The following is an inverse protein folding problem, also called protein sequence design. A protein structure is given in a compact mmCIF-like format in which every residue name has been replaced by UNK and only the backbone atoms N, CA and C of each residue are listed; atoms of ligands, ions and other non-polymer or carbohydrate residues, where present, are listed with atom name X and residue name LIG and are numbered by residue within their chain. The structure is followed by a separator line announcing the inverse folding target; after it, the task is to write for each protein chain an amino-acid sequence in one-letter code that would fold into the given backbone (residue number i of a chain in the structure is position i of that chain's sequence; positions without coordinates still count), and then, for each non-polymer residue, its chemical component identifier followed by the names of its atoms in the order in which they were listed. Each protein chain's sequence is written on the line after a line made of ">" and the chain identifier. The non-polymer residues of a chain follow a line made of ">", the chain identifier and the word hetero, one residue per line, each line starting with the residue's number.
data_IF_407133222147
#
_entry.id   IF_407133222147
#
_cell.length_a   1.000
_cell.length_b   1.000
_cell.length_c   1.000
_cell.angle_alpha   90.00
_cell.angle_beta   90.00
_cell.angle_gamma   90.00
#
_symmetry.space_group_name_H-M   'P 1'
#
loop_
_entity.id
_entity.type
_entity.pdbx_description
1 polymer ?
#
# COMPACT_ATOMS: atom_id res chain seq x y z
N UNK A 1 -19.71 -49.45 14.01
CA UNK A 1 -18.60 -49.20 14.73
C UNK A 1 -18.25 -47.71 14.97
N UNK A 2 -18.38 -47.14 16.19
CA UNK A 2 -18.36 -47.06 17.57
C UNK A 2 -17.10 -46.93 17.63
N UNK A 3 -16.47 -45.31 18.26
CA UNK A 3 -15.23 -44.70 18.59
C UNK A 3 -15.15 -43.34 18.66
N UNK A 4 -16.17 -42.54 20.11
CA UNK A 4 -15.41 -42.55 21.52
C UNK A 4 -15.02 -41.33 21.47
N UNK A 5 -15.44 -40.27 22.10
CA UNK A 5 -14.74 -38.85 22.44
C UNK A 5 -14.22 -38.73 23.74
N UNK A 6 -13.02 -38.19 23.77
CA UNK A 6 -12.60 -37.10 24.91
C UNK A 6 -12.60 -35.69 25.02
N UNK A 7 -13.31 -35.59 26.09
CA UNK A 7 -13.74 -34.04 26.81
C UNK A 7 -12.03 -33.48 27.61
N UNK A 8 -11.51 -32.58 27.89
CA UNK A 8 -10.81 -31.69 28.56
C UNK A 8 -11.56 -30.40 29.04
N UNK A 9 -11.63 -30.29 30.07
CA UNK A 9 -12.11 -28.98 31.06
C UNK A 9 -11.12 -28.70 31.78
N UNK A 10 -10.85 -27.14 31.82
CA UNK A 10 -10.13 -26.39 32.94
C UNK A 10 -9.39 -25.11 32.25
N UNK A 11 -9.45 -24.14 33.00
CA UNK A 11 -10.02 -23.20 34.17
C UNK A 11 -10.08 -22.00 34.27
N UNK A 12 -10.58 -21.57 35.23
CA UNK A 12 -11.22 -20.40 36.20
C UNK A 12 -9.80 -19.60 36.30
N UNK A 13 -9.35 -18.60 35.93
CA UNK A 13 -8.40 -17.26 37.02
C UNK A 13 -9.42 -16.20 36.62
N UNK A 14 -9.38 -15.78 38.16
CA UNK A 14 -10.13 -14.48 38.83
C UNK A 14 -8.56 -13.62 39.62
N UNK A 15 -9.44 -12.66 39.94
CA UNK A 15 -8.53 -11.51 40.56
C UNK A 15 -7.56 -10.89 39.57
N UNK A 16 -7.03 -9.56 40.38
CA UNK A 16 -8.15 -8.55 41.18
C UNK A 16 -8.05 -6.89 40.11
N UNK A 17 -8.19 -6.59 42.21
CA UNK A 17 -8.77 -4.74 41.78
C UNK A 17 -7.81 -3.32 42.10
N UNK A 18 -8.00 -2.36 41.75
CA UNK A 18 -7.47 -1.06 42.89
C UNK A 18 -5.99 -0.63 42.49
N UNK A 19 -5.98 0.40 41.82
CA UNK A 19 -6.11 1.54 42.67
C UNK A 19 -6.12 2.92 41.97
N UNK A 20 -7.19 4.00 42.05
CA UNK A 20 -7.02 5.44 42.07
C UNK A 20 -6.11 6.20 42.47
N UNK A 21 -5.71 7.17 41.54
CA UNK A 21 -5.10 8.56 41.08
C UNK A 21 -5.16 9.99 41.29
N UNK A 22 -6.59 10.42 41.84
CA UNK A 22 -7.12 11.93 41.79
C UNK A 22 -6.22 12.84 42.42
N UNK A 23 -5.60 14.12 41.72
CA UNK A 23 -4.82 14.71 42.36
C UNK A 23 -3.99 15.83 41.13
N UNK A 24 -4.08 17.03 41.00
CA UNK A 24 -4.01 18.25 42.20
C UNK A 24 -4.67 19.54 41.65
N UNK A 25 -5.23 19.90 43.12
CA UNK A 25 -6.03 20.92 43.15
C UNK A 25 -5.36 22.33 43.16
N UNK A 26 -5.44 23.10 42.31
CA UNK A 26 -5.96 25.11 42.41
C UNK A 26 -4.51 25.32 43.18
N UNK A 27 -3.43 26.11 42.57
CA UNK A 27 -2.88 27.02 43.43
C UNK A 27 -3.26 28.40 42.23
N UNK A 28 -4.13 28.65 43.61
CA UNK A 28 -4.03 30.24 43.84
C UNK A 28 -4.07 31.08 42.39
N UNK A 29 -5.07 31.76 42.76
CA UNK A 29 -5.12 33.46 42.32
C UNK A 29 -4.32 34.56 42.76
N UNK A 30 -3.01 35.05 41.90
CA UNK A 30 -2.15 35.81 42.56
C UNK A 30 -3.20 37.30 42.13
N UNK A 31 -4.11 37.96 42.68
CA UNK A 31 -4.45 39.06 42.32
C UNK A 31 -3.28 40.41 42.74
N UNK A 32 -1.90 40.40 41.58
CA UNK A 32 -1.31 41.45 42.13
C UNK A 32 -0.04 41.50 40.45
N UNK A 33 -0.81 41.00 39.51
CA UNK A 33 0.12 41.69 38.30
C UNK A 33 -0.75 42.15 37.23
N UNK A 34 -1.56 43.06 37.82
CA UNK A 34 -2.61 43.86 36.83
C UNK A 34 -2.03 45.00 36.59
N UNK A 35 -0.98 45.69 37.01
CA UNK A 35 -0.89 47.19 37.35
C UNK A 35 0.14 47.45 37.07
N UNK A 36 1.22 47.02 36.84
CA UNK A 36 2.95 47.74 36.09
C UNK A 36 3.54 47.01 34.95
N UNK A 37 2.59 47.30 33.93
CA UNK A 37 3.90 47.13 32.56
C UNK A 37 2.90 47.89 31.39
N UNK A 38 2.63 48.72 31.58
CA UNK A 38 2.11 49.62 30.41
C UNK A 38 3.16 50.62 29.86
N UNK A 39 4.39 49.91 29.22
CA UNK A 39 5.04 50.53 28.16
C UNK A 39 6.17 49.58 27.46
N UNK A 40 6.60 49.61 26.51
CA UNK A 40 7.76 48.98 25.79
C UNK A 40 7.21 48.02 25.03
N UNK A 41 7.29 47.37 23.40
CA UNK A 41 7.02 46.72 22.73
C UNK A 41 5.88 46.57 22.02
N UNK A 42 6.12 47.24 20.88
CA UNK A 42 5.28 46.53 19.72
C UNK A 42 6.04 45.39 18.99
N UNK A 43 5.47 44.37 19.76
CA UNK A 43 5.66 43.02 19.37
C UNK A 43 4.89 43.01 18.19
N UNK A 44 5.99 43.11 17.04
CA UNK A 44 5.87 42.36 15.70
C UNK A 44 4.92 41.25 16.27
N UNK A 45 3.91 40.78 15.18
CA UNK A 45 3.25 39.70 15.04
C UNK A 45 3.91 38.39 14.41
N UNK A 46 4.59 37.80 14.79
CA UNK A 46 5.12 36.66 13.69
C UNK A 46 4.38 35.67 13.26
N UNK A 47 4.36 35.66 11.95
CA UNK A 47 3.17 34.93 11.53
C UNK A 47 3.38 33.58 12.16
N UNK A 48 2.72 32.83 12.48
CA UNK A 48 2.63 31.54 12.94
C UNK A 48 2.43 31.12 12.22
N UNK A 49 3.86 30.03 11.49
CA UNK A 49 4.18 29.04 10.39
C UNK A 49 2.46 28.08 10.71
N UNK A 50 2.03 28.10 9.49
CA UNK A 50 0.57 27.29 9.22
C UNK A 50 1.62 26.20 9.16
N UNK A 51 1.29 25.04 10.04
CA UNK A 51 1.28 23.60 10.01
C UNK A 51 0.97 23.29 8.67
N UNK A 52 2.26 22.81 7.48
CA UNK A 52 1.77 22.13 6.35
C UNK A 52 0.36 21.52 6.35
N UNK A 53 -0.54 21.14 5.42
CA UNK A 53 -1.62 20.73 5.37
C UNK A 53 -1.32 19.09 5.27
N UNK A 54 -1.69 18.24 6.03
CA UNK A 54 -1.39 17.49 5.74
C UNK A 54 -1.97 16.50 4.63
N UNK A 55 -1.34 15.69 3.76
CA UNK A 55 -1.52 15.26 2.62
C UNK A 55 -3.06 14.51 2.58
N UNK A 56 -4.24 14.80 2.13
CA UNK A 56 -5.46 14.57 2.56
C UNK A 56 -5.32 12.95 1.19
N UNK A 57 -5.03 11.62 1.89
CA UNK A 57 -5.30 10.49 0.98
C UNK A 57 -7.01 10.62 0.18
N UNK A 58 -6.31 10.28 -1.54
CA UNK A 58 -7.46 10.13 -2.01
C UNK A 58 -8.81 9.37 -1.56
N UNK A 59 -9.66 9.89 -1.89
CA UNK A 59 -11.29 9.02 -1.29
C UNK A 59 -11.68 7.87 -1.95
N UNK A 60 -10.85 7.50 -2.98
CA UNK A 60 -11.51 6.85 -4.12
C UNK A 60 -10.12 6.11 -5.19
N UNK A 61 -10.78 5.65 -5.93
CA UNK A 61 -9.83 5.00 -7.15
C UNK A 61 -9.24 6.37 -8.16
N UNK A 62 -8.12 6.02 -8.10
CA UNK A 62 -6.57 6.74 -9.09
C UNK A 62 -6.48 6.35 -9.76
N UNK A 63 -7.13 6.46 -11.61
CA UNK A 63 -6.14 5.82 -12.26
C UNK A 63 -4.92 6.87 -12.48
N UNK A 64 -3.95 6.02 -12.89
CA UNK A 64 -2.17 6.08 -12.60
C UNK A 64 -1.96 6.15 -14.32
N UNK A 65 -2.32 5.23 -15.22
CA UNK A 65 -2.02 5.48 -16.35
C UNK A 65 -3.14 4.92 -17.23
N UNK A 66 -3.05 5.26 -18.33
CA UNK A 66 -3.69 4.70 -19.42
C UNK A 66 -3.15 4.62 -20.51
N UNK A 67 -2.89 3.70 -21.70
CA UNK A 67 -1.43 3.40 -22.46
C UNK A 67 -2.39 2.27 -23.87
N UNK A 68 -1.99 2.57 -24.80
CA UNK A 68 -2.34 1.87 -25.89
C UNK A 68 -1.23 0.89 -26.20
N UNK A 69 -1.52 -0.72 -25.97
CA UNK A 69 -0.23 -2.07 -26.34
C UNK A 69 -0.44 -2.20 -27.45
N UNK A 70 0.65 -3.02 -28.30
CA UNK A 70 0.43 -3.73 -29.63
C UNK A 70 1.70 -4.49 -29.58
N UNK A 71 1.49 -5.51 -30.81
CA UNK A 71 2.68 -6.67 -31.16
C UNK A 71 3.45 -5.22 -31.99
N UNK A 72 4.60 -5.85 -31.96
CA UNK A 72 5.66 -5.54 -32.86
C UNK A 72 5.21 -5.23 -34.42
N UNK A 73 4.55 -5.86 -35.24
CA UNK A 73 3.54 -6.56 -36.50
C UNK A 73 1.89 -5.64 -36.16
N UNK A 74 1.55 -5.51 -35.27
CA UNK A 74 0.24 -4.52 -35.06
C UNK A 74 -0.86 -5.60 -35.43
N UNK A 75 -0.22 -7.03 -35.29
CA UNK A 75 -1.71 -8.19 -35.09
C UNK A 75 -2.31 -8.02 -33.87
N UNK A 76 -1.53 -7.55 -32.58
CA UNK A 76 -2.82 -7.69 -31.47
C UNK A 76 -2.05 -6.22 -30.64
N UNK A 77 -3.60 -5.35 -30.87
CA UNK A 77 -3.77 -4.12 -30.13
C UNK A 77 -4.81 -4.48 -29.20
N UNK A 78 -4.49 -3.33 -27.63
CA UNK A 78 -5.71 -2.97 -26.76
C UNK A 78 -5.06 -2.11 -26.10
N UNK A 79 -6.34 -1.40 -24.66
CA UNK A 79 -5.75 -1.11 -24.28
C UNK A 79 -5.61 -0.87 -22.71
N UNK A 80 -4.75 -0.37 -22.39
CA UNK A 80 -4.35 -1.11 -20.91
C UNK A 80 -4.46 0.26 -20.14
N UNK A 81 -5.45 0.01 -18.81
CA UNK A 81 -5.91 0.98 -17.78
C UNK A 81 -5.14 0.52 -16.43
N UNK A 82 -4.51 1.60 -15.73
CA UNK A 82 -3.77 1.30 -14.31
C UNK A 82 -4.60 1.78 -13.27
N UNK A 83 -5.14 1.51 -12.24
CA UNK A 83 -6.33 1.68 -11.13
C UNK A 83 -5.89 2.13 -9.76
N UNK A 84 -5.14 2.87 -9.03
CA UNK A 84 -4.88 2.77 -7.96
C UNK A 84 -6.33 2.59 -7.12
N UNK A 85 -6.59 1.63 -6.25
CA UNK A 85 -7.48 1.49 -4.83
C UNK A 85 -7.81 2.33 -3.74
N UNK A 86 -8.19 2.77 -2.63
CA UNK A 86 -7.97 2.98 -1.84
C UNK A 86 -6.79 2.23 -0.66
N UNK A 87 -5.68 2.92 0.31
CA UNK A 87 -5.16 2.17 0.86
C UNK A 87 -6.58 1.98 2.28
N UNK A 88 -6.04 0.38 2.29
CA UNK A 88 -6.14 -0.41 3.80
C UNK A 88 -5.38 -0.53 4.79
N UNK A 89 -5.83 -0.16 6.37
CA UNK A 89 -4.76 -0.25 7.25
C UNK A 89 -5.40 -1.23 8.05
N UNK A 90 -4.36 -2.26 8.90
CA UNK A 90 -4.69 -3.06 9.47
C UNK A 90 -5.72 -4.31 9.26
N UNK A 91 -5.37 -4.34 7.68
CA UNK A 91 -6.10 -5.39 7.13
C UNK A 91 -4.83 -6.54 6.22
N UNK A 92 -5.35 -7.69 5.90
CA UNK A 92 -4.48 -8.38 4.91
C UNK A 92 -5.08 -8.20 3.95
N UNK A 93 -4.19 -8.28 2.76
CA UNK A 93 -4.85 -8.26 1.27
C UNK A 93 -5.82 -9.88 1.10
N UNK A 94 -6.79 -9.30 0.01
CA UNK A 94 -7.44 -10.45 0.08
C UNK A 94 -7.08 -11.90 -0.97
N UNK A 95 -6.26 -11.93 -0.31
CA UNK A 95 -5.32 -13.45 -1.06
C UNK A 95 -5.21 -14.37 -0.71
N UNK A 96 -5.66 -15.59 -0.99
CA UNK A 96 -6.10 -17.46 -0.02
C UNK A 96 -5.10 -17.34 0.19
N UNK A 97 -4.53 -17.82 1.50
CA UNK A 97 -3.29 -18.24 1.83
C UNK A 97 -1.99 -17.04 2.40
N UNK A 98 -2.28 -16.14 2.39
CA UNK A 98 -1.62 -15.07 2.28
C UNK A 98 -1.35 -14.99 4.04
N UNK A 99 -2.25 -15.38 4.70
CA UNK A 99 -1.46 -15.23 6.31
C UNK A 99 -0.77 -16.12 6.89
N UNK A 100 -0.98 -17.48 6.28
CA UNK A 100 -0.99 -18.63 6.57
C UNK A 100 1.02 -19.30 6.06
N UNK A 101 0.24 -18.37 4.89
CA UNK A 101 2.17 -18.30 3.90
C UNK A 101 3.41 -17.76 4.35
N UNK A 102 2.69 -16.57 5.13
CA UNK A 102 4.01 -15.43 5.37
C UNK A 102 3.83 -14.95 6.60
N UNK A 103 3.52 -15.65 7.50
CA UNK A 103 3.71 -15.79 8.71
C UNK A 103 3.53 -14.10 9.49
N UNK A 104 2.97 -13.23 9.21
CA UNK A 104 3.10 -12.10 9.15
C UNK A 104 1.97 -11.20 10.29
N UNK A 105 1.90 -10.35 10.95
CA UNK A 105 0.62 -9.97 11.65
C UNK A 105 0.10 -8.88 11.28
N UNK A 106 -1.02 -9.36 11.01
CA UNK A 106 -2.30 -9.24 10.07
C UNK A 106 -2.47 -7.34 10.93
N UNK A 107 -2.24 -7.22 12.36
CA UNK A 107 -2.65 -5.77 12.56
C UNK A 107 -1.70 -4.72 11.90
N UNK A 108 -0.53 -5.02 11.72
CA UNK A 108 0.82 -4.23 11.49
C UNK A 108 1.14 -4.04 9.95
N UNK A 109 -0.21 -4.38 9.29
CA UNK A 109 -0.22 -4.16 7.99
C UNK A 109 -0.71 -2.93 7.84
N UNK A 110 -0.28 -2.65 6.46
CA UNK A 110 -0.98 -1.54 5.56
C UNK A 110 -1.09 -2.32 3.99
N UNK A 111 -1.86 -2.11 3.36
CA UNK A 111 -1.37 -2.35 1.86
C UNK A 111 -2.79 -1.35 0.79
N UNK A 112 -2.38 -1.52 -0.47
CA UNK A 112 -3.29 -0.92 -1.45
C UNK A 112 -2.78 -1.76 -2.80
N UNK A 113 -4.51 -1.62 -3.68
CA UNK A 113 -4.21 -2.49 -4.48
C UNK A 113 -3.96 -2.03 -6.03
N UNK A 114 -3.49 -2.10 -6.81
CA UNK A 114 -3.22 -1.68 -8.17
C UNK A 114 -4.20 -2.48 -9.13
N UNK A 115 -5.08 -2.16 -9.70
CA UNK A 115 -5.90 -2.81 -10.79
C UNK A 115 -5.12 -2.48 -12.01
N UNK A 116 -5.33 -3.63 -13.01
CA UNK A 116 -4.41 -3.50 -14.23
C UNK A 116 -5.65 -4.30 -15.30
N UNK A 117 -6.10 -3.02 -15.86
CA UNK A 117 -7.62 -3.65 -16.88
C UNK A 117 -7.27 -3.51 -18.57
N UNK A 118 -7.76 -4.45 -18.73
CA UNK A 118 -7.64 -4.63 -20.36
C UNK A 118 -8.71 -5.61 -20.84
N UNK A 119 -8.83 -4.78 -21.97
CA UNK A 119 -9.88 -5.74 -22.84
C UNK A 119 -9.39 -6.71 -23.36
N UNK A 120 -8.29 -7.76 -23.34
CA UNK A 120 -7.82 -9.18 -24.03
C UNK A 120 -7.61 -10.14 -23.62
N UNK A 121 -7.76 -11.30 -23.81
CA UNK A 121 -8.08 -12.78 -23.22
C UNK A 121 -6.52 -13.07 -22.41
N UNK A 122 -5.37 -12.57 -23.29
CA UNK A 122 -4.10 -12.89 -22.74
C UNK A 122 -2.82 -12.02 -22.49
N UNK A 123 -2.65 -11.94 -21.54
CA UNK A 123 -1.46 -10.85 -20.86
C UNK A 123 -0.60 -11.34 -19.83
N UNK A 124 0.51 -11.36 -19.64
CA UNK A 124 1.76 -11.15 -18.69
C UNK A 124 2.64 -10.28 -18.90
N UNK A 125 3.14 -9.78 -17.86
CA UNK A 125 3.90 -9.04 -17.23
C UNK A 125 4.94 -9.04 -15.67
N UNK A 126 5.43 -8.03 -15.34
CA UNK A 126 5.55 -7.92 -14.00
C UNK A 126 5.54 -6.57 -13.61
N UNK A 127 5.00 -6.58 -12.48
CA UNK A 127 5.13 -5.62 -11.43
C UNK A 127 6.36 -5.15 -10.53
N UNK A 128 7.17 -4.43 -10.24
CA UNK A 128 7.94 -4.17 -9.61
C UNK A 128 7.70 -2.35 -8.35
N UNK A 129 7.95 -2.88 -7.68
CA UNK A 129 8.13 -0.98 -6.56
C UNK A 129 9.18 -0.77 -6.05
N UNK A 130 9.69 -0.22 -6.11
CA UNK A 130 11.23 0.87 -5.48
C UNK A 130 11.04 1.45 -4.50
N UNK A 131 11.56 1.47 -3.61
CA UNK A 131 11.31 3.03 -2.70
C UNK A 131 12.30 3.79 -2.80
N UNK A 132 11.82 5.38 -3.00
CA UNK A 132 12.77 6.08 -3.31
C UNK A 132 13.73 6.76 -2.15
N UNK A 133 14.23 7.30 -2.53
CA UNK A 133 15.14 8.44 -1.37
C UNK A 133 14.22 9.31 -0.62
N UNK A 134 13.11 9.08 -1.23
CA UNK A 134 11.82 10.24 0.08
C UNK A 134 11.31 9.16 1.14
N UNK A 135 11.49 7.36 0.54
CA UNK A 135 10.87 6.57 1.35
C UNK A 135 11.68 6.62 2.66
N UNK A 136 11.23 6.62 4.08
CA UNK A 136 11.54 6.62 5.05
C UNK A 136 11.72 5.18 5.39
N UNK A 137 13.31 5.48 6.07
CA UNK A 137 14.07 4.39 6.54
C UNK A 137 13.29 3.49 7.65
N UNK A 138 12.50 4.15 8.38
CA UNK A 138 11.74 2.84 9.34
C UNK A 138 10.61 2.20 9.04
N UNK A 139 10.51 2.39 7.54
CA UNK A 139 8.88 1.60 7.17
C UNK A 139 9.85 -0.06 7.50
N UNK A 140 8.94 -0.98 7.41
CA UNK A 140 9.32 -2.20 7.22
C UNK A 140 9.56 -3.02 5.97
N UNK A 141 9.47 -4.27 5.92
CA UNK A 141 9.75 -5.15 4.50
C UNK A 141 8.06 -4.21 3.53
N UNK A 142 8.72 -4.44 2.34
CA UNK A 142 7.48 -4.33 1.33
C UNK A 142 7.84 -4.90 -0.02
N UNK A 143 6.60 -5.20 -0.05
CA UNK A 143 6.16 -6.46 -0.73
C UNK A 143 5.03 -6.03 -1.88
N UNK A 144 4.95 -6.94 -3.06
CA UNK A 144 3.95 -7.61 -4.06
C UNK A 144 3.35 -8.52 -4.50
N UNK A 145 2.36 -8.71 -4.65
CA UNK A 145 1.67 -9.32 -4.44
C UNK A 145 0.37 -9.79 -5.77
N UNK A 146 0.44 -10.64 -6.50
CA UNK A 146 -0.40 -10.76 -7.25
C UNK A 146 -1.96 -12.05 -6.94
N UNK A 147 -2.93 -11.46 -7.28
CA UNK A 147 -3.68 -13.40 -6.81
C UNK A 147 -4.03 -14.12 -7.76
N UNK A 148 -3.82 -15.07 -7.31
CA UNK A 148 -4.08 -16.33 -8.47
C UNK A 148 -2.53 -17.09 -8.05
N UNK A 149 -2.06 -16.68 -7.59
CA UNK A 149 -0.56 -17.43 -7.31
C UNK A 149 -0.63 -19.30 -7.28
N UNK A 150 0.20 -19.42 -8.10
CA UNK A 150 0.64 -21.27 -8.20
C UNK A 150 1.21 -21.96 -6.84
N UNK A 151 2.11 -21.13 -6.41
CA UNK A 151 3.03 -21.35 -5.16
C UNK A 151 2.33 -20.67 -4.18
N UNK A 152 2.25 -21.86 -2.91
CA UNK A 152 2.20 -20.54 -1.61
C UNK A 152 3.10 -18.83 -1.36
N UNK A 153 2.80 -17.96 -1.29
CA UNK A 153 3.05 -16.57 -0.78
C UNK A 153 4.23 -16.78 0.05
N UNK A 154 5.31 -15.80 0.07
CA UNK A 154 6.35 -15.45 0.65
C UNK A 154 7.58 -16.98 1.39
N UNK A 155 7.48 -17.54 0.19
CA UNK A 155 8.45 -18.73 0.31
C UNK A 155 10.01 -18.43 0.05
N UNK A 156 10.63 -17.37 -0.58
CA UNK A 156 11.64 -17.01 -0.82
C UNK A 156 12.19 -16.52 0.24
N UNK A 157 13.41 -15.76 0.26
CA UNK A 157 13.89 -14.99 1.31
C UNK A 157 14.85 -13.76 0.45
N UNK A 158 14.23 -12.49 0.47
CA UNK A 158 13.40 -11.79 2.03
C UNK A 158 12.02 -12.56 1.49
N UNK A 159 11.21 -12.73 2.35
CA UNK A 159 9.68 -13.49 1.97
C UNK A 159 8.65 -12.05 1.43
N UNK A 160 9.36 -10.88 1.72
CA UNK A 160 8.35 -9.86 0.86
C UNK A 160 8.94 -9.45 -0.26
N UNK A 161 8.72 -9.67 -1.79
CA UNK A 161 9.80 -9.58 -2.49
C UNK A 161 9.02 -8.18 -3.43
N UNK A 162 10.17 -7.40 -3.50
CA UNK A 162 9.69 -6.07 -4.53
C UNK A 162 9.25 -6.27 -5.64
N UNK A 163 9.58 -7.31 -6.48
CA UNK A 163 8.76 -8.07 -7.82
C UNK A 163 7.99 -8.67 -7.56
N UNK A 164 7.02 -8.57 -8.56
CA UNK A 164 6.00 -10.15 -8.53
C UNK A 164 5.38 -10.10 -10.40
N UNK A 165 5.08 -11.41 -10.84
CA UNK A 165 4.82 -11.91 -11.86
C UNK A 165 3.29 -12.12 -11.83
N UNK A 166 2.79 -11.49 -13.02
CA UNK A 166 1.47 -12.11 -13.06
C UNK A 166 0.85 -12.16 -14.87
N UNK A 167 0.26 -13.45 -14.73
CA UNK A 167 -0.03 -13.95 -15.85
C UNK A 167 -2.43 -14.21 -15.86
N UNK A 168 -2.32 -13.44 -17.40
CA UNK A 168 -4.10 -13.92 -17.28
C UNK A 168 -4.21 -14.22 -18.16
N UNK A 169 -5.14 -15.64 -18.36
CA UNK A 169 -5.87 -16.21 -19.72
C UNK A 169 -7.47 -15.94 -18.65
N UNK A 170 -8.33 -15.49 -20.29
CA UNK A 170 -9.78 -15.26 -19.76
C UNK A 170 -10.20 -15.25 -21.19
N UNK A 171 -11.92 -15.11 -21.11
CA UNK A 171 -12.44 -14.50 -22.11
C UNK A 171 -12.78 -13.33 -22.67
N UNK A 172 -12.31 -12.33 -22.04
CA UNK A 172 -12.62 -11.03 -22.29
C UNK A 172 -12.76 -9.98 -20.93
N UNK A 173 -11.75 -8.66 -21.19
CA UNK A 173 -12.19 -7.89 -20.19
C UNK A 173 -11.56 -8.56 -18.99
N UNK A 174 -9.95 -8.63 -19.30
CA UNK A 174 -9.18 -9.10 -18.27
C UNK A 174 -9.00 -7.91 -17.13
N UNK A 175 -9.06 -8.13 -15.85
CA UNK A 175 -8.55 -7.18 -14.44
C UNK A 175 -7.46 -8.40 -13.94
N UNK A 176 -6.21 -7.67 -13.85
CA UNK A 176 -5.27 -8.35 -12.62
C UNK A 176 -5.09 -7.25 -11.41
N UNK A 177 -5.05 -7.71 -10.35
CA UNK A 177 -4.66 -7.22 -8.96
C UNK A 177 -3.56 -7.52 -8.19
N UNK A 178 -2.43 -6.16 -8.19
CA UNK A 178 -1.39 -6.59 -7.39
C UNK A 178 -1.92 -5.92 -6.08
N UNK A 179 -1.62 -6.29 -4.64
CA UNK A 179 -1.08 -5.84 -3.57
C UNK A 179 -0.13 -5.67 -3.43
N UNK A 180 0.20 -4.14 -2.94
CA UNK A 180 1.35 -3.72 -2.31
C UNK A 180 1.51 -3.71 -0.90
N UNK A 181 1.79 -4.38 -0.17
CA UNK A 181 2.12 -4.68 1.13
C UNK A 181 3.33 -3.92 2.13
N UNK A 182 2.54 -2.94 2.87
CA UNK A 182 3.85 -2.40 3.79
C UNK A 182 3.65 -3.35 4.83
N UNK A 183 4.73 -4.10 5.92
CA UNK A 183 4.98 -4.51 7.01
C UNK A 183 5.16 -3.21 7.80
N UNK A 184 5.01 -3.42 9.25
CA UNK A 184 4.88 -2.27 10.53
C UNK A 184 4.67 -1.05 9.82
N UNK A 185 3.60 -1.16 9.29
CA UNK A 185 3.11 0.41 8.99
C UNK A 185 2.40 0.75 10.37
N UNK A 186 1.73 -0.16 10.99
CA UNK A 186 0.78 0.15 11.66
C UNK A 186 1.40 -0.17 13.01
N UNK A 187 1.56 0.79 13.94
CA UNK A 187 2.03 0.99 15.02
C UNK A 187 1.82 1.30 16.40
N UNK A 188 2.37 1.66 17.56
CA UNK A 188 1.71 2.32 18.73
C UNK A 188 1.76 4.23 18.68
N UNK A 189 2.46 4.70 17.49
CA UNK A 189 3.07 5.69 16.92
C UNK A 189 2.09 6.56 15.97
N UNK A 190 1.75 5.46 14.75
CA UNK A 190 0.89 5.52 13.93
C UNK A 190 -0.21 4.51 13.45
N UNK A 191 -1.21 4.67 14.76
CA UNK A 191 -2.48 3.78 14.89
C UNK A 191 -3.29 3.75 13.52
N UNK A 192 -3.04 4.93 12.64
CA UNK A 192 -3.77 4.64 11.61
C UNK A 192 -3.04 4.18 10.04
N UNK A 193 -1.72 3.53 10.49
CA UNK A 193 -1.34 3.39 9.79
C UNK A 193 -0.20 4.22 8.48
N UNK A 194 0.84 4.38 7.77
CA UNK A 194 1.33 5.23 6.86
C UNK A 194 1.43 5.38 5.55
N UNK A 195 -0.19 5.90 5.23
CA UNK A 195 -0.42 6.11 3.90
C UNK A 195 0.65 7.11 2.84
N UNK A 196 1.30 8.01 3.71
CA UNK A 196 2.12 8.75 2.75
C UNK A 196 3.38 7.94 2.48
N UNK A 197 3.72 6.87 2.95
CA UNK A 197 5.05 5.68 2.56
C UNK A 197 4.51 5.76 1.14
N UNK A 198 3.35 5.54 0.63
CA UNK A 198 2.94 4.61 -0.64
C UNK A 198 3.49 6.13 -1.83
N UNK A 199 3.19 7.13 -1.74
CA UNK A 199 3.52 8.20 -2.15
C UNK A 199 5.26 8.47 -2.94
N UNK A 200 5.80 7.85 -1.62
CA UNK A 200 7.07 8.09 -1.56
C UNK A 200 7.72 6.48 -2.54
N UNK A 201 6.83 5.59 -3.09
CA UNK A 201 7.08 4.36 -3.92
C UNK A 201 7.00 4.96 -5.28
N UNK A 202 7.89 4.37 -6.31
CA UNK A 202 7.59 4.44 -7.40
C UNK A 202 7.06 2.64 -8.12
N UNK A 203 6.73 2.53 -8.89
CA UNK A 203 6.01 1.03 -9.75
C UNK A 203 6.67 1.37 -11.40
N UNK A 204 6.89 0.18 -11.38
CA UNK A 204 7.82 -0.19 -12.46
C UNK A 204 6.49 -1.00 -13.04
N UNK A 205 5.60 -1.74 -14.15
CA UNK A 205 5.25 -2.31 -15.45
C UNK A 205 5.90 -2.60 -16.25
N UNK A 206 6.26 -3.83 -16.28
CA UNK A 206 7.30 -4.39 -17.76
C UNK A 206 7.10 -5.73 -18.13
N UNK A 207 8.00 -6.12 -19.15
CA UNK A 207 7.91 -7.01 -19.98
C UNK A 207 6.54 -7.72 -20.35
N UNK A 208 5.72 -6.79 -20.66
CA UNK A 208 4.19 -6.90 -21.31
C UNK A 208 3.99 -7.59 -22.71
N UNK A 209 3.39 -8.55 -22.54
CA UNK A 209 3.73 -9.53 -23.57
C UNK A 209 2.06 -10.65 -23.70
N UNK A 210 1.80 -10.95 -24.65
CA UNK A 210 0.81 -11.69 -24.96
C UNK A 210 1.58 -13.26 -24.28
N UNK A 211 1.24 -13.68 -23.28
CA UNK A 211 1.18 -15.29 -22.58
C UNK A 211 0.11 -15.61 -24.02
N UNK A 212 1.13 -16.04 -24.92
CA UNK A 212 0.33 -17.74 -25.79
C UNK A 212 2.22 -18.12 -26.57
N UNK A 213 1.73 -18.77 -27.62
CA UNK A 213 2.84 -20.03 -27.75
C UNK A 213 3.82 -19.40 -28.06
N UNK A 214 3.78 -18.00 -28.20
CA UNK A 214 5.57 -17.28 -28.81
C UNK A 214 5.73 -15.90 -28.05
N UNK A 215 4.60 -15.88 -26.56
CA UNK A 215 5.25 -14.67 -25.61
C UNK A 215 5.31 -13.42 -26.22
N UNK A 216 5.03 -13.11 -27.28
CA UNK A 216 5.25 -11.93 -28.23
C UNK A 216 5.26 -10.81 -27.23
N UNK A 217 6.25 -9.86 -27.04
CA UNK A 217 6.15 -8.86 -26.57
C UNK A 217 5.32 -7.26 -27.02
N UNK A 218 4.87 -6.63 -26.16
CA UNK A 218 4.02 -5.68 -26.67
C UNK A 218 4.55 -4.10 -26.70
N UNK A 219 4.65 -3.37 -27.37
CA UNK A 219 5.12 -2.34 -27.26
C UNK A 219 3.68 -1.02 -26.49
N UNK A 220 4.57 -0.25 -26.04
CA UNK A 220 3.70 0.80 -25.66
C UNK A 220 3.45 1.96 -26.44
N UNK A 221 2.35 2.41 -26.56
CA UNK A 221 1.82 4.34 -27.22
C UNK A 221 2.00 4.66 -26.14
N UNK A 222 2.70 6.40 -26.38
CA UNK A 222 2.92 7.35 -25.68
C UNK A 222 1.31 7.29 -24.76
N UNK A 223 1.83 7.30 -23.28
CA UNK A 223 0.28 7.35 -22.41
C UNK A 223 -0.32 8.47 -22.64
N UNK A 224 -1.62 8.64 -22.22
CA UNK A 224 -2.75 9.41 -22.15
C UNK A 224 -2.49 10.13 -21.09
N UNK A 225 -2.19 9.04 -19.64
CA UNK A 225 -2.24 9.18 -18.08
C UNK A 225 -0.79 8.51 -17.95
N UNK A 226 -0.31 9.05 -17.00
CA UNK A 226 1.39 8.53 -16.34
C UNK A 226 2.50 8.80 -17.35
N UNK A 227 3.57 8.11 -16.78
CA UNK A 227 4.59 7.67 -17.84
C UNK A 227 5.12 6.70 -18.74
N UNK A 228 6.35 6.80 -19.81
CA UNK A 228 6.70 5.57 -20.15
C UNK A 228 8.05 5.80 -18.66
N UNK A 229 8.99 4.49 -19.38
CA UNK A 229 10.22 4.45 -18.15
C UNK A 229 11.10 5.30 -19.31
N UNK A 230 12.07 6.38 -18.12
CA UNK A 230 12.91 6.77 -19.32
C UNK A 230 14.40 5.71 -19.97
N UNK A 231 14.26 4.46 -19.33
CA UNK A 231 15.44 3.82 -20.09
C UNK A 231 14.69 2.63 -20.69
N UNK A 232 13.44 2.61 -20.81
CA UNK A 232 12.65 1.49 -21.52
C UNK A 232 11.14 1.98 -21.91
N UNK A 233 11.26 2.26 -22.88
CA UNK A 233 10.00 2.88 -23.81
C UNK A 233 8.75 1.91 -23.87
N UNK A 234 9.03 0.64 -23.79
CA UNK A 234 7.95 -0.69 -23.40
C UNK A 234 7.36 -0.43 -21.91
N UNK A 235 7.88 0.17 -20.75
CA UNK A 235 7.13 0.41 -19.48
C UNK A 235 6.95 1.54 -19.36
N UNK A 236 5.88 1.17 -17.86
CA UNK A 236 5.03 2.03 -17.46
C UNK A 236 5.84 2.46 -16.00
N UNK A 237 6.24 3.76 -15.91
CA UNK A 237 7.03 3.95 -14.84
C UNK A 237 6.14 5.34 -13.63
N UNK A 238 5.40 4.62 -12.66
CA UNK A 238 4.15 5.35 -12.25
C UNK A 238 4.33 5.61 -10.16
N UNK A 239 3.84 6.80 -10.33
CA UNK A 239 3.99 7.30 -9.10
C UNK A 239 2.82 7.16 -7.99
N UNK A 240 2.70 6.64 -6.81
CA UNK A 240 1.06 6.23 -6.00
C UNK A 240 0.70 7.28 -5.30
N UNK A 241 0.21 8.47 -6.06
CA UNK A 241 -0.76 9.65 -4.74
C UNK A 241 -1.22 9.20 -3.93
#
# INVERSE_FOLDING_TARGET
>A
MRGAALRSLGALGLVGVLTSGCGFASALADPQAAAASRAAEASAATPTPMSPAEPVAPLGPVTLAGVDIATADGRQSDHLSVVRRPTQTGLVPPLEGFTEDCDLDSTTLQYVAVTIDFDRDELAGHLTVEPTAETPTDIGPIGVFFDGAAEPYCQDDPPLQLTDTFWWHGSSGGEVVAYLVLQDAVDATHPEGRPEVFSTLDVRIDQLRVHSRDDEPFRLSPPQQGQLCADDPDALCLSLP
#
